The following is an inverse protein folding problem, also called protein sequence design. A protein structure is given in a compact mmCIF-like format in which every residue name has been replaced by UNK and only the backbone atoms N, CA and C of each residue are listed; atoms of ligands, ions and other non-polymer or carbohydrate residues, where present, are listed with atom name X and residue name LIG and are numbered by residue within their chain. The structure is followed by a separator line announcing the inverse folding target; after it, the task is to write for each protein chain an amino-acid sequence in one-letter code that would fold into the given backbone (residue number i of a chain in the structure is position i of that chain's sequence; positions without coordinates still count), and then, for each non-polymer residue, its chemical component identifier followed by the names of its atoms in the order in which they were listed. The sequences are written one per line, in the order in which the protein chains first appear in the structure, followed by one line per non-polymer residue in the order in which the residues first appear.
data_IF_923379746735
#
_entry.id   IF_923379746735
#
_cell.length_a   1.000
_cell.length_b   1.000
_cell.length_c   1.000
_cell.angle_alpha   90.00
_cell.angle_beta   90.00
_cell.angle_gamma   90.00
#
_symmetry.space_group_name_H-M   'P 1'
#
loop_
_entity.id
_entity.type
_entity.pdbx_description
1 polymer ?
#
# COMPACT_ATOMS: atom_id res chain seq x y z
N UNK A 1 -14.11 -25.11 55.67
CA UNK A 1 -14.49 -23.83 55.24
C UNK A 1 -13.68 -23.35 53.62
N UNK A 2 -14.63 -23.85 52.83
CA UNK A 2 -14.68 -23.78 51.30
C UNK A 2 -15.55 -22.15 51.10
N UNK A 3 -14.90 -21.23 50.72
CA UNK A 3 -15.06 -19.77 50.18
C UNK A 3 -15.65 -20.49 48.66
N UNK A 4 -16.85 -20.04 48.07
CA UNK A 4 -16.64 -19.85 46.99
C UNK A 4 -17.03 -18.60 46.41
N UNK A 5 -15.99 -18.09 45.31
CA UNK A 5 -16.11 -16.83 44.81
C UNK A 5 -17.08 -17.19 43.74
N UNK A 6 -18.32 -16.30 44.23
CA UNK A 6 -19.70 -15.73 43.22
C UNK A 6 -18.94 -15.25 42.01
N UNK A 7 -19.07 -15.27 40.49
CA UNK A 7 -19.25 -15.02 39.66
C UNK A 7 -20.41 -14.03 39.31
N UNK A 8 -19.93 -12.60 39.30
CA UNK A 8 -20.87 -11.77 38.93
C UNK A 8 -21.82 -11.38 37.92
N UNK A 9 -23.12 -11.95 37.89
CA UNK A 9 -24.72 -12.00 36.99
C UNK A 9 -24.85 -10.82 37.19
N UNK A 10 -23.93 -10.13 35.83
CA UNK A 10 -24.22 -8.40 35.49
C UNK A 10 -24.86 -8.86 33.94
N UNK A 11 -25.57 -8.77 33.33
CA UNK A 11 -26.20 -8.17 31.71
C UNK A 11 -25.28 -7.16 31.37
N UNK A 12 -24.40 -7.22 30.64
CA UNK A 12 -23.77 -5.86 29.90
C UNK A 12 -24.40 -5.90 28.93
N UNK A 13 -25.41 -4.93 29.44
CA UNK A 13 -26.08 -3.77 28.10
C UNK A 13 -25.10 -2.76 27.96
N UNK A 14 -24.25 -3.83 26.27
CA UNK A 14 -23.23 -2.69 25.80
C UNK A 14 -24.08 -1.86 24.52
N UNK A 15 -24.55 -0.72 25.43
CA UNK A 15 -24.82 0.07 24.55
C UNK A 15 -23.72 1.12 23.49
N UNK A 16 -23.96 0.67 22.30
CA UNK A 16 -23.21 1.08 20.91
C UNK A 16 -23.41 2.40 21.19
N UNK A 17 -22.09 3.35 20.80
CA UNK A 17 -21.83 5.01 21.00
C UNK A 17 -22.55 5.54 20.15
N UNK A 18 -23.19 6.82 20.04
CA UNK A 18 -23.82 7.52 19.08
C UNK A 18 -22.81 8.10 18.04
N UNK A 19 -22.99 7.78 16.91
CA UNK A 19 -22.08 8.11 15.96
C UNK A 19 -22.88 9.30 15.14
N UNK A 20 -21.90 10.68 14.56
CA UNK A 20 -23.04 11.17 13.81
C UNK A 20 -23.24 11.00 12.43
N UNK A 21 -24.33 11.16 11.93
CA UNK A 21 -24.97 10.83 11.06
C UNK A 21 -24.29 10.48 9.67
N UNK A 22 -23.25 11.76 9.74
CA UNK A 22 -22.27 11.98 8.42
C UNK A 22 -21.45 11.60 8.42
N UNK A 23 -20.91 10.45 9.49
CA UNK A 23 -19.67 9.13 9.34
C UNK A 23 -20.07 8.04 9.32
N UNK A 24 -21.34 7.52 8.85
CA UNK A 24 -22.40 6.38 9.57
C UNK A 24 -22.31 5.85 7.85
N UNK A 25 -21.23 4.67 7.58
CA UNK A 25 -21.09 4.22 6.35
C UNK A 25 -22.63 2.84 6.61
N UNK A 26 -23.01 2.98 5.18
CA UNK A 26 -24.40 2.16 4.96
C UNK A 26 -23.96 0.51 5.82
N UNK A 27 -22.81 0.13 5.86
CA UNK A 27 -22.68 -1.18 6.35
C UNK A 27 -23.11 -1.44 7.57
N UNK A 28 -22.56 -0.30 8.52
CA UNK A 28 -23.09 0.07 9.80
C UNK A 28 -24.49 0.16 10.14
N UNK A 29 -25.37 1.06 9.27
CA UNK A 29 -26.68 1.35 9.27
C UNK A 29 -27.34 -0.65 9.47
N UNK A 30 -27.04 -1.10 8.02
CA UNK A 30 -27.45 -2.73 8.14
C UNK A 30 -26.76 -3.41 9.35
N UNK A 31 -25.66 -3.37 10.21
CA UNK A 31 -25.43 -4.32 11.33
C UNK A 31 -26.23 -3.52 12.09
N UNK A 32 -26.41 -2.48 12.44
CA UNK A 32 -27.16 -2.04 13.86
C UNK A 32 -28.59 -2.03 13.18
N UNK A 33 -29.13 -2.11 12.64
CA UNK A 33 -30.74 -2.60 12.28
C UNK A 33 -30.88 -4.39 12.35
N UNK A 34 -30.15 -5.07 11.92
CA UNK A 34 -29.67 -6.31 12.58
C UNK A 34 -29.79 -6.61 13.59
N UNK A 35 -28.75 -6.04 14.38
CA UNK A 35 -29.21 -6.16 16.17
C UNK A 35 -29.82 -5.58 16.81
N UNK A 36 -31.17 -4.42 16.12
CA UNK A 36 -31.55 -3.65 17.12
C UNK A 36 -33.13 -4.71 16.58
N UNK A 37 -33.53 -5.67 15.26
CA UNK A 37 -33.88 -6.52 14.99
C UNK A 37 -33.78 -7.75 16.08
N UNK A 38 -32.83 -8.59 16.01
CA UNK A 38 -32.79 -9.22 17.02
C UNK A 38 -31.31 -9.57 17.38
N UNK A 39 -31.38 -9.13 18.46
CA UNK A 39 -29.70 -8.78 19.59
C UNK A 39 -29.22 -10.15 19.67
N UNK A 40 -30.07 -11.19 19.88
CA UNK A 40 -29.95 -12.68 20.62
C UNK A 40 -28.89 -13.51 19.31
N UNK A 41 -29.95 -13.45 18.16
CA UNK A 41 -29.57 -14.25 17.41
C UNK A 41 -28.53 -13.41 16.40
N UNK A 42 -28.14 -12.25 16.79
CA UNK A 42 -27.53 -11.15 16.11
C UNK A 42 -26.13 -11.94 15.40
N UNK A 43 -24.89 -12.51 16.20
CA UNK A 43 -23.95 -13.47 16.25
C UNK A 43 -24.09 -14.54 15.45
N UNK A 44 -25.19 -14.79 15.16
CA UNK A 44 -25.04 -16.09 14.73
C UNK A 44 -25.37 -16.25 13.46
N UNK A 45 -25.96 -14.92 13.20
CA UNK A 45 -26.82 -14.47 11.81
C UNK A 45 -25.22 -13.73 11.12
N UNK A 46 -24.32 -12.89 12.03
CA UNK A 46 -23.01 -12.66 11.27
C UNK A 46 -22.45 -13.49 11.11
N UNK A 47 -22.47 -14.62 11.91
CA UNK A 47 -21.41 -16.06 11.98
C UNK A 47 -22.09 -16.40 10.41
N UNK A 48 -23.08 -17.02 10.34
CA UNK A 48 -23.64 -17.50 9.13
C UNK A 48 -23.38 -16.75 8.24
N UNK A 49 -23.62 -15.39 8.25
CA UNK A 49 -23.61 -14.67 6.65
C UNK A 49 -21.71 -14.24 6.46
N UNK A 50 -20.97 -14.40 7.57
CA UNK A 50 -19.42 -14.51 7.11
C UNK A 50 -19.09 -16.22 6.55
N UNK A 51 -19.73 -16.82 7.25
CA UNK A 51 -19.31 -18.53 6.40
C UNK A 51 -19.93 -18.41 4.79
N UNK A 52 -20.99 -17.91 4.73
CA UNK A 52 -21.20 -17.53 3.39
C UNK A 52 -20.47 -16.68 2.70
N UNK A 53 -19.98 -16.00 3.29
CA UNK A 53 -18.85 -14.62 2.52
C UNK A 53 -17.90 -15.64 2.26
N UNK A 54 -17.67 -16.66 2.30
CA UNK A 54 -16.48 -17.51 2.69
C UNK A 54 -15.09 -16.93 3.39
N UNK A 55 -15.79 -16.52 4.64
CA UNK A 55 -14.20 -15.34 5.36
C UNK A 55 -13.56 -16.68 5.74
N UNK A 56 -13.74 -17.74 5.86
CA UNK A 56 -12.29 -18.77 6.67
C UNK A 56 -11.82 -19.19 5.66
N UNK A 57 -12.25 -19.20 4.20
CA UNK A 57 -11.55 -19.51 3.37
C UNK A 57 -10.29 -18.46 2.72
N UNK A 58 -10.42 -17.20 3.65
CA UNK A 58 -9.42 -15.91 3.20
C UNK A 58 -7.89 -16.50 4.23
N UNK A 59 -8.00 -17.39 4.68
CA UNK A 59 -6.92 -17.81 5.54
C UNK A 59 -6.34 -18.55 5.09
N UNK A 60 -6.85 -19.28 3.99
CA UNK A 60 -6.33 -20.29 3.13
C UNK A 60 -5.79 -19.50 1.33
N UNK A 61 -5.81 -18.53 1.86
CA UNK A 61 -4.99 -17.76 0.59
C UNK A 61 -3.77 -17.84 0.81
N UNK A 62 -3.04 -18.64 -0.65
CA UNK A 62 -1.89 -18.77 -0.49
C UNK A 62 -0.65 -17.83 -0.96
N UNK A 63 0.55 -17.92 0.18
CA UNK A 63 1.38 -16.53 0.19
C UNK A 63 1.56 -16.46 -1.98
N UNK A 64 1.73 -14.80 -1.85
CA UNK A 64 2.62 -14.75 -2.86
C UNK A 64 3.26 -14.24 -3.01
N UNK A 65 4.33 -14.52 -3.67
CA UNK A 65 6.09 -14.11 -3.78
C UNK A 65 6.23 -13.32 -4.17
N UNK A 66 7.31 -12.50 -3.41
CA UNK A 66 7.40 -11.08 -3.55
C UNK A 66 8.36 -10.71 -4.79
N UNK A 67 8.16 -9.96 -5.45
CA UNK A 67 8.93 -9.04 -6.74
C UNK A 67 10.48 -9.71 -6.31
N UNK A 68 11.59 -10.69 -7.04
CA UNK A 68 13.04 -9.96 -6.34
C UNK A 68 13.80 -9.33 -7.24
N UNK A 69 14.82 -8.72 -6.76
CA UNK A 69 15.94 -8.28 -7.43
C UNK A 69 16.14 -8.48 -8.59
N UNK A 70 16.16 -7.49 -9.80
CA UNK A 70 16.32 -7.72 -10.86
C UNK A 70 17.88 -6.99 -11.71
N UNK A 71 18.96 -7.56 -12.16
CA UNK A 71 19.66 -7.40 -12.67
C UNK A 71 19.60 -5.67 -13.71
N UNK A 72 19.81 -4.84 -14.07
CA UNK A 72 19.87 -3.83 -14.55
C UNK A 72 20.38 -4.19 -15.77
N UNK A 73 21.33 -4.79 -15.78
CA UNK A 73 22.64 -5.12 -16.78
C UNK A 73 21.41 -6.06 -17.60
N UNK A 74 20.91 -7.22 -17.14
CA UNK A 74 20.08 -8.63 -17.72
C UNK A 74 18.63 -7.45 -17.91
N UNK A 75 17.64 -6.78 -17.55
CA UNK A 75 16.67 -6.49 -17.41
C UNK A 75 16.57 -4.96 -17.17
N UNK A 76 16.95 -4.13 -17.87
CA UNK A 76 17.19 -2.12 -17.40
C UNK A 76 15.20 -1.48 -17.74
N UNK A 77 14.19 -2.70 -17.99
CA UNK A 77 13.02 -2.30 -18.19
C UNK A 77 12.15 -2.75 -17.07
N UNK A 78 11.58 -1.98 -15.96
CA UNK A 78 10.51 -2.83 -15.65
C UNK A 78 8.71 -1.78 -15.61
N UNK A 79 7.99 -2.87 -16.48
CA UNK A 79 6.65 -1.99 -16.87
C UNK A 79 5.53 -2.19 -15.88
N UNK A 80 5.06 -1.32 -15.39
CA UNK A 80 3.74 -1.83 -14.32
C UNK A 80 2.58 -0.54 -14.63
N UNK A 81 1.20 -1.72 -14.37
CA UNK A 81 0.15 -1.01 -15.02
C UNK A 81 0.12 0.39 -13.97
N UNK A 82 -1.07 1.33 -14.23
CA UNK A 82 -1.15 2.35 -13.58
C UNK A 82 -2.45 2.06 -12.58
N UNK A 83 -2.98 0.46 -12.77
CA UNK A 83 -4.47 0.33 -11.26
C UNK A 83 -4.23 -0.92 -10.68
N UNK A 84 -4.44 -0.64 -9.77
CA UNK A 84 -4.16 -1.92 -8.67
C UNK A 84 -5.79 -1.92 -7.83
N UNK A 85 -6.12 -3.14 -7.14
CA UNK A 85 -7.09 -3.35 -6.87
C UNK A 85 -6.95 -2.22 -5.31
N UNK A 86 -8.48 -2.38 -4.58
CA UNK A 86 -8.17 -2.04 -2.98
C UNK A 86 -8.75 -2.66 -2.26
N UNK A 87 -8.97 -3.89 -2.68
CA UNK A 87 -9.88 -5.36 -1.78
C UNK A 87 -9.22 -5.52 -0.50
N UNK A 88 -7.64 -5.32 -0.88
CA UNK A 88 -6.86 -6.17 0.18
C UNK A 88 -6.81 -5.13 1.48
N UNK A 89 -6.65 -3.91 1.60
CA UNK A 89 -6.79 -2.67 2.28
C UNK A 89 -7.98 -3.06 3.38
N UNK A 90 -9.13 -3.08 2.68
CA UNK A 90 -10.85 -3.50 3.54
C UNK A 90 -10.68 -4.96 4.29
N UNK A 91 -9.66 -5.87 4.01
CA UNK A 91 -9.34 -7.35 4.41
C UNK A 91 -8.68 -7.30 5.69
N UNK A 92 -7.37 -6.17 5.76
CA UNK A 92 -6.40 -5.73 6.66
C UNK A 92 -7.51 -4.90 7.71
N UNK A 93 -7.39 -4.05 7.33
CA UNK A 93 -8.61 -3.39 8.09
C UNK A 93 -9.74 -4.23 9.14
N UNK A 94 -10.43 -4.60 8.77
CA UNK A 94 -11.14 -6.00 9.46
C UNK A 94 -10.63 -7.03 9.81
N UNK A 95 -9.49 -7.83 9.71
CA UNK A 95 -8.43 -8.54 10.43
C UNK A 95 -8.71 -7.68 11.74
N UNK A 96 -7.41 -6.66 11.94
CA UNK A 96 -6.71 -5.96 12.54
C UNK A 96 -7.45 -5.20 13.52
N UNK A 97 -8.84 -4.16 13.39
CA UNK A 97 -9.70 -3.37 14.09
C UNK A 97 -11.28 -4.28 14.46
N UNK A 98 -11.54 -5.45 13.35
CA UNK A 98 -12.85 -5.79 13.76
C UNK A 98 -12.46 -7.43 14.48
N UNK A 99 -11.44 -7.93 13.62
CA UNK A 99 -11.21 -9.46 14.42
C UNK A 99 -9.85 -9.41 15.56
N UNK A 100 -9.24 -8.26 15.57
CA UNK A 100 -8.10 -8.08 16.57
C UNK A 100 -7.19 -9.36 16.36
N UNK A 101 -6.58 -9.56 15.04
CA UNK A 101 -5.84 -10.43 14.88
C UNK A 101 -5.34 -9.89 13.39
N UNK A 102 -3.88 -10.73 13.30
CA UNK A 102 -3.17 -10.63 11.68
C UNK A 102 -3.76 -11.06 10.35
N UNK A 103 -3.87 -10.39 9.67
CA UNK A 103 -4.47 -10.57 8.50
C UNK A 103 -3.34 -12.24 7.95
N UNK A 104 -4.19 -13.23 6.70
CA UNK A 104 -3.32 -13.91 6.17
C UNK A 104 -2.72 -12.99 5.11
N UNK A 105 -1.39 -14.23 5.36
CA UNK A 105 0.16 -13.57 4.39
C UNK A 105 -0.68 -13.04 2.99
N UNK A 106 -1.59 -14.17 2.46
CA UNK A 106 -1.68 -13.82 1.59
C UNK A 106 -2.98 -13.00 0.74
N UNK A 107 -3.15 -12.34 2.01
CA UNK A 107 -4.37 -11.52 1.24
C UNK A 107 -4.03 -10.27 1.56
N UNK A 108 -2.41 -9.91 1.69
CA UNK A 108 -1.89 -8.06 1.91
C UNK A 108 -1.25 -8.41 0.38
N UNK A 109 -1.62 -7.16 -0.13
CA UNK A 109 -1.28 -6.77 -1.18
C UNK A 109 -0.71 -5.12 -1.05
N UNK A 110 0.70 -5.26 -1.40
CA UNK A 110 1.21 -4.13 -0.89
C UNK A 110 0.92 -2.82 -1.66
N UNK A 111 0.65 -3.35 -3.09
CA UNK A 111 0.19 -1.85 -3.87
C UNK A 111 -1.06 -1.42 -3.66
N UNK A 112 -1.94 -2.06 -2.94
CA UNK A 112 -3.78 -1.79 -2.26
C UNK A 112 -3.52 -1.11 -1.46
N UNK A 113 -2.45 -1.57 -0.37
CA UNK A 113 -2.57 -0.86 0.43
C UNK A 113 -2.17 0.76 0.33
N UNK A 114 -0.87 0.96 -0.90
CA UNK A 114 -0.64 2.22 -1.14
C UNK A 114 -1.45 3.04 -1.76
N UNK A 115 -2.27 2.48 -2.53
CA UNK A 115 -3.09 3.04 -3.68
C UNK A 115 -4.55 3.26 -3.03
N UNK A 116 -4.76 2.63 -1.71
CA UNK A 116 -6.43 3.05 -0.91
C UNK A 116 -5.98 4.61 -1.06
N UNK A 117 -5.13 5.01 -0.88
CA UNK A 117 -4.83 6.32 -0.89
C UNK A 117 -4.90 7.35 -2.15
N UNK A 118 -5.52 8.67 -2.14
CA UNK A 118 -4.93 9.63 -2.59
C UNK A 118 -3.50 10.08 -2.36
N UNK A 119 -2.81 10.37 -3.60
CA UNK A 119 -1.50 11.32 -3.42
C UNK A 119 -1.74 12.27 -4.17
N UNK A 120 -1.19 13.79 -4.25
CA UNK A 120 -1.06 14.98 -5.14
C UNK A 120 0.61 15.52 -5.09
N UNK A 121 1.01 15.80 -5.59
CA UNK A 121 1.96 16.48 -5.87
C UNK A 121 2.16 17.75 -7.17
N UNK A 122 2.66 19.18 -6.59
CA UNK A 122 2.66 20.61 -7.72
C UNK A 122 3.67 19.95 -8.28
N UNK A 123 4.75 19.17 -7.98
CA UNK A 123 6.25 19.15 -9.06
C UNK A 123 6.31 18.03 -10.03
N UNK A 124 5.91 18.30 -11.16
CA UNK A 124 6.23 17.01 -11.96
C UNK A 124 6.65 17.21 -13.20
N UNK A 125 6.29 16.55 -14.40
CA UNK A 125 5.98 16.33 -16.00
C UNK A 125 4.52 16.42 -15.67
N UNK A 126 3.78 17.15 -16.85
CA UNK A 126 2.43 17.29 -17.08
C UNK A 126 2.14 17.38 -18.15
N UNK A 127 0.99 16.80 -18.88
CA UNK A 127 0.06 16.86 -19.90
C UNK A 127 -1.63 16.70 -19.73
N UNK A 128 -1.86 17.88 -20.14
CA UNK A 128 -3.62 17.61 -19.96
C UNK A 128 -3.70 18.01 -18.81
N UNK A 129 -3.30 18.06 -17.90
CA UNK A 129 -3.77 17.19 -16.23
C UNK A 129 -3.30 15.85 -15.51
N UNK A 130 -2.40 15.47 -16.66
CA UNK A 130 -1.79 14.03 -15.92
C UNK A 130 -0.26 14.15 -15.88
N UNK A 131 -0.31 13.79 -14.16
CA UNK A 131 0.58 14.68 -14.20
C UNK A 131 1.63 13.14 -13.64
N UNK A 132 3.03 12.82 -14.00
CA UNK A 132 3.86 12.56 -13.32
C UNK A 132 5.30 12.44 -13.04
N UNK A 133 5.56 12.33 -11.31
CA UNK A 133 6.03 12.86 -10.46
C UNK A 133 7.26 11.52 -9.90
N UNK A 134 8.78 12.02 -9.88
CA UNK A 134 9.70 11.14 -9.36
C UNK A 134 10.30 11.64 -7.84
N UNK A 135 9.99 10.52 -6.70
CA UNK A 135 10.94 10.95 -5.75
C UNK A 135 12.11 9.87 -5.56
N UNK A 136 13.11 10.05 -5.23
CA UNK A 136 13.98 9.51 -4.97
C UNK A 136 15.22 9.88 -3.32
N UNK A 137 14.92 8.63 -2.57
CA UNK A 137 15.47 8.93 -1.21
C UNK A 137 15.85 8.15 -0.58
N UNK A 138 16.73 8.13 0.19
CA UNK A 138 18.17 6.57 0.82
C UNK A 138 17.03 5.92 1.56
N UNK A 139 17.11 4.45 1.56
CA UNK A 139 16.59 3.53 2.11
C UNK A 139 16.48 3.67 3.96
N UNK A 140 15.55 3.96 4.52
CA UNK A 140 15.95 4.07 6.20
C UNK A 140 15.90 2.57 6.87
N UNK A 141 16.48 1.66 6.37
CA UNK A 141 16.27 0.21 7.02
C UNK A 141 17.24 -0.80 6.18
N UNK A 142 17.95 0.30 5.20
CA UNK A 142 19.60 -0.45 4.28
C UNK A 142 20.30 0.43 3.91
N UNK A 143 21.40 1.09 3.96
CA UNK A 143 21.76 1.45 3.78
C UNK A 143 22.97 1.70 2.10
N UNK A 144 22.97 0.11 1.90
CA UNK A 144 23.04 -0.18 0.52
C UNK A 144 21.98 0.38 -0.69
N UNK A 145 20.47 0.47 -0.03
CA UNK A 145 19.47 0.99 -0.93
C UNK A 145 19.04 2.12 -0.84
N UNK A 146 18.51 2.46 -1.66
CA UNK A 146 17.54 3.53 -1.86
C UNK A 146 15.58 3.12 -2.67
N UNK A 147 15.40 4.32 -2.19
CA UNK A 147 13.52 4.18 -2.78
C UNK A 147 13.28 5.11 -3.59
N UNK A 148 12.44 4.74 -4.63
CA UNK A 148 12.20 5.71 -5.72
C UNK A 148 10.62 5.66 -5.86
N UNK A 149 9.93 6.51 -5.02
CA UNK A 149 8.23 6.53 -5.22
C UNK A 149 8.00 7.54 -7.26
N UNK A 150 7.14 6.94 -7.66
CA UNK A 150 6.66 7.11 -8.87
C UNK A 150 5.35 7.82 -8.45
N UNK A 151 4.65 8.66 -9.00
CA UNK A 151 3.41 8.85 -8.63
C UNK A 151 2.88 9.65 -10.03
N UNK A 152 1.61 8.97 -10.38
CA UNK A 152 0.97 9.32 -11.33
C UNK A 152 -0.19 10.09 -10.47
N UNK A 153 -0.62 11.09 -11.26
CA UNK A 153 -1.70 11.73 -10.66
C UNK A 153 -2.78 12.15 -11.69
N UNK A 154 -4.38 12.44 -11.79
CA UNK A 154 -4.72 12.33 -12.94
C UNK A 154 -5.68 13.25 -12.48
N UNK A 155 -5.34 15.17 -12.81
CA UNK A 155 -6.04 15.83 -12.41
C UNK A 155 -6.67 16.49 -13.84
N UNK A 156 -7.20 15.87 -14.75
CA UNK A 156 -8.04 16.27 -15.75
C UNK A 156 -9.90 15.42 -15.91
N UNK A 157 -10.24 16.10 -16.74
CA UNK A 157 -11.89 15.95 -16.28
C UNK A 157 -12.08 14.57 -16.88
N UNK A 158 -11.01 13.42 -17.81
CA UNK A 158 -10.44 12.31 -18.65
C UNK A 158 -10.34 11.38 -17.70
N UNK A 159 -10.51 10.06 -18.50
CA UNK A 159 -9.88 8.95 -17.69
C UNK A 159 -8.81 8.45 -18.74
N UNK A 160 -7.44 8.16 -17.71
CA UNK A 160 -6.37 7.43 -18.11
C UNK A 160 -6.66 5.75 -18.44
N UNK A 161 -6.59 5.47 -19.66
CA UNK A 161 -7.49 4.60 -19.99
C UNK A 161 -6.05 3.21 -19.05
N UNK A 162 -6.68 1.86 -18.73
CA UNK A 162 -6.59 1.04 -17.99
C UNK A 162 -5.46 0.05 -17.96
N UNK A 163 -5.17 0.67 -20.04
CA UNK A 163 -4.21 0.51 -20.96
C UNK A 163 -2.84 0.72 -20.73
N UNK A 164 -2.96 1.93 -19.63
CA UNK A 164 -1.34 3.02 -19.31
C UNK A 164 -0.54 1.92 -18.74
N UNK A 165 0.26 2.08 -19.22
CA UNK A 165 1.60 1.40 -18.17
C UNK A 165 2.69 2.82 -17.72
N UNK A 166 3.14 2.66 -16.71
CA UNK A 166 4.39 2.99 -15.74
C UNK A 166 5.60 2.35 -16.59
N UNK A 167 6.47 3.00 -16.83
CA UNK A 167 7.87 2.05 -17.62
C UNK A 167 8.73 2.94 -16.61
N UNK A 168 9.37 1.94 -16.02
CA UNK A 168 10.84 2.22 -15.29
C UNK A 168 12.16 1.89 -16.47
N UNK A 169 12.89 2.76 -16.91
CA UNK A 169 14.17 2.34 -17.46
C UNK A 169 15.23 3.31 -16.61
N UNK A 170 16.34 1.91 -16.11
CA UNK A 170 17.53 2.08 -15.52
C UNK A 170 18.27 2.17 -15.85
N UNK A 171 19.92 3.04 -16.04
CA UNK A 171 20.90 3.10 -16.75
C UNK A 171 21.85 2.10 -15.75
N UNK A 172 22.07 0.93 -16.61
CA UNK A 172 22.97 -0.46 -15.72
C UNK A 172 24.67 0.40 -15.12
N UNK A 173 24.64 1.56 -15.87
CA UNK A 173 26.10 2.21 -15.36
C UNK A 173 26.33 2.22 -13.95
N UNK A 174 25.04 2.79 -13.47
CA UNK A 174 24.99 3.67 -12.08
C UNK A 174 23.47 3.02 -11.63
N UNK A 175 22.77 1.67 -11.48
CA UNK A 175 22.17 1.09 -10.90
C UNK A 175 22.54 -0.50 -11.18
N UNK A 176 23.02 -0.71 -9.62
CA UNK A 176 23.48 -2.36 -10.05
C UNK A 176 21.68 -3.75 -10.27
N UNK A 177 21.01 -3.30 -9.73
CA UNK A 177 19.69 -4.22 -9.36
C UNK A 177 18.76 -2.95 -9.21
N UNK A 178 17.42 -3.39 -8.86
CA UNK A 178 16.26 -2.37 -8.23
C UNK A 178 15.19 -3.85 -8.64
N UNK A 179 14.13 -3.64 -7.59
CA UNK A 179 12.86 -4.51 -7.19
C UNK A 179 12.11 -3.63 -7.07
N UNK A 180 10.92 -4.29 -7.50
CA UNK A 180 9.36 -3.14 -7.59
C UNK A 180 8.40 -4.18 -6.07
N UNK A 181 8.27 -2.85 -5.39
CA UNK A 181 7.55 -3.08 -4.08
C UNK A 181 5.91 -3.71 -4.38
N UNK A 182 4.89 -4.17 -3.89
CA UNK A 182 4.05 -4.92 -4.10
C UNK A 182 3.93 -5.37 -5.93
N UNK A 183 2.96 -5.54 -6.10
CA UNK A 183 2.75 -6.06 -7.51
C UNK A 183 2.84 -7.87 -7.90
N UNK A 184 3.08 -8.21 -6.46
CA UNK A 184 3.57 -9.99 -6.76
C UNK A 184 2.59 -10.56 -7.64
N UNK A 185 2.81 -11.93 -7.69
CA UNK A 185 2.57 -13.00 -8.55
C UNK A 185 1.69 -12.69 -9.54
N UNK A 186 2.02 -11.55 -10.16
CA UNK A 186 1.25 -11.23 -11.44
C UNK A 186 2.70 -11.97 -12.74
N UNK A 187 2.07 -12.48 -13.75
CA UNK A 187 2.82 -13.28 -14.91
C UNK A 187 3.31 -12.04 -15.25
N UNK A 188 5.02 -12.63 -16.10
CA UNK A 188 5.51 -11.20 -16.54
C UNK A 188 4.81 -10.11 -17.21
N UNK A 189 4.57 -8.73 -17.42
CA UNK A 189 3.61 -8.01 -18.48
C UNK A 189 4.17 -7.76 -19.72
N UNK A 190 5.24 -8.65 -20.17
CA UNK A 190 6.01 -8.80 -21.40
C UNK A 190 4.86 -10.02 -21.97
N UNK A 191 4.04 -10.64 -21.47
CA UNK A 191 2.86 -11.63 -21.66
C UNK A 191 1.42 -10.58 -21.62
N UNK A 192 1.49 -9.68 -22.76
CA UNK A 192 0.32 -8.86 -22.28
C UNK A 192 -0.89 -9.51 -22.45
N UNK A 193 -1.47 -9.41 -21.20
CA UNK A 193 -3.20 -9.68 -20.65
C UNK A 193 -3.85 -8.82 -20.11
N UNK A 194 -3.74 -7.98 -19.75
CA UNK A 194 -4.34 -6.74 -19.20
C UNK A 194 -5.65 -7.20 -18.79
N UNK A 195 -5.16 -7.84 -17.34
CA UNK A 195 -6.87 -8.41 -16.46
C UNK A 195 -6.45 -8.21 -15.19
N UNK A 196 -6.12 -6.54 -14.66
CA UNK A 196 -6.28 -6.07 -13.62
C UNK A 196 -7.45 -6.41 -12.79
N UNK A 197 -7.95 -6.43 -11.66
CA UNK A 197 -8.90 -6.37 -11.15
C UNK A 197 -10.28 -5.44 -11.27
N UNK A 198 -9.16 -4.21 -12.26
CA UNK A 198 -10.05 -2.89 -12.35
C UNK A 198 -10.52 -2.37 -14.13
N UNK A 199 -11.52 -2.59 -14.66
CA UNK A 199 -11.58 -2.19 -15.71
C UNK A 199 -11.38 -1.03 -16.21
N UNK A 200 -11.62 0.39 -15.28
CA UNK A 200 -11.98 1.14 -15.58
C UNK A 200 -10.60 2.96 -15.75
N UNK A 201 -9.45 2.08 -15.71
CA UNK A 201 -8.47 3.07 -15.43
C UNK A 201 -8.36 4.03 -14.44
N UNK A 202 -7.84 5.02 -14.73
CA UNK A 202 -7.31 6.34 -13.52
C UNK A 202 -8.58 7.04 -13.76
N UNK A 203 -9.04 7.48 -13.11
CA UNK A 203 -9.95 8.41 -13.36
C UNK A 203 -10.11 9.99 -12.84
N UNK A 204 -10.52 10.69 -13.16
CA UNK A 204 -10.00 12.19 -12.53
C UNK A 204 -10.39 12.31 -11.08
N UNK A 205 -9.14 13.06 -10.47
CA UNK A 205 -9.16 13.24 -9.38
C UNK A 205 -8.51 12.09 -8.35
N UNK A 206 -8.02 10.55 -8.78
CA UNK A 206 -7.22 9.45 -8.51
C UNK A 206 -5.66 9.77 -9.29
N UNK A 207 -5.23 9.06 -8.13
CA UNK A 207 -3.37 8.61 -8.21
C UNK A 207 -3.01 7.26 -8.24
N UNK A 208 -1.86 6.96 -8.81
CA UNK A 208 -1.14 5.50 -8.19
C UNK A 208 0.00 5.83 -8.14
N UNK A 209 0.41 5.09 -7.08
CA UNK A 209 1.91 5.45 -6.41
C UNK A 209 2.41 4.02 -6.47
N UNK A 210 3.91 3.71 -7.44
CA UNK A 210 4.68 2.98 -7.56
C UNK A 210 5.80 2.95 -6.75
N UNK A 211 6.07 1.82 -5.96
CA UNK A 211 7.71 2.05 -5.31
C UNK A 211 8.72 1.50 -5.49
N UNK A 212 9.61 1.67 -5.43
CA UNK A 212 10.89 0.74 -5.86
C UNK A 212 11.83 0.46 -5.11
N UNK A 213 12.51 -0.39 -4.86
CA UNK A 213 14.23 -0.64 -4.12
C UNK A 213 15.38 -0.53 -5.19
N UNK A 214 16.07 0.29 -5.24
CA UNK A 214 17.48 0.56 -5.98
C UNK A 214 18.35 0.19 -5.48
N UNK A 215 18.99 -0.58 -5.94
CA UNK A 215 20.58 -0.82 -5.68
C UNK A 215 21.13 0.35 -6.80
N UNK A 216 22.19 1.46 -6.19
CA UNK A 216 23.13 1.95 -7.25
C UNK A 216 24.30 1.15 -7.44
N UNK A 217 25.40 1.65 -7.92
CA UNK A 217 26.46 0.94 -8.06
C UNK A 217 27.09 1.82 -7.35
N UNK A 218 28.19 1.45 -7.08
CA UNK A 218 29.68 2.07 -6.29
C UNK A 218 30.03 3.42 -6.47
N UNK A 219 30.48 4.24 -5.64
CA UNK A 219 30.32 5.78 -5.28
C UNK A 219 31.69 5.81 -6.39
N UNK A 220 32.50 5.12 -7.04
CA UNK A 220 33.63 5.50 -7.93
C UNK A 220 32.87 5.75 -9.46
N UNK A 221 31.45 5.41 -9.50
CA UNK A 221 31.49 5.17 -10.67
C UNK A 221 30.62 6.90 -10.81
N UNK A 222 30.39 7.42 -9.78
CA UNK A 222 29.16 8.19 -9.86
C UNK A 222 30.07 10.05 -10.50
N UNK A 223 30.49 10.21 -11.47
CA UNK A 223 31.14 11.26 -12.37
C UNK A 223 29.61 11.62 -12.56
N UNK A 224 30.08 12.90 -12.97
CA UNK A 224 28.60 13.77 -13.49
C UNK A 224 27.44 13.74 -13.85
N UNK A 225 26.32 14.63 -13.56
CA UNK A 225 25.13 14.65 -13.31
C UNK A 225 24.43 13.62 -14.46
N UNK A 226 24.59 12.01 -14.68
CA UNK A 226 24.22 11.50 -15.71
C UNK A 226 22.90 11.07 -15.34
N UNK A 227 21.73 11.02 -15.82
CA UNK A 227 20.56 9.84 -16.32
C UNK A 227 20.41 8.59 -15.27
N UNK A 228 19.91 8.26 -14.18
CA UNK A 228 19.93 7.43 -13.63
C UNK A 228 18.91 6.17 -14.37
N UNK A 229 17.60 7.10 -14.25
CA UNK A 229 16.81 6.16 -14.75
C UNK A 229 15.80 7.17 -15.46
N UNK A 230 15.14 7.23 -16.48
CA UNK A 230 13.36 7.48 -16.97
C UNK A 230 12.42 6.99 -16.41
N UNK A 231 11.41 7.47 -16.06
CA UNK A 231 10.14 6.88 -15.93
C UNK A 231 9.30 7.43 -17.16
N UNK A 232 8.49 7.12 -17.68
CA UNK A 232 7.76 7.10 -18.68
C UNK A 232 6.73 6.39 -18.59
N UNK A 233 5.40 7.39 -18.80
CA UNK A 233 3.66 7.08 -19.57
C UNK A 233 3.06 6.37 -20.66
N UNK A 234 2.91 5.58 -20.62
CA UNK A 234 2.89 4.84 -21.96
C UNK A 234 0.92 4.87 -22.03
N UNK A 235 -0.06 5.96 -22.65
CA UNK A 235 -1.05 5.87 -22.79
C UNK A 235 -1.65 5.85 -24.46
N UNK A 236 -1.92 4.66 -24.41
CA UNK A 236 -2.73 4.20 -26.03
C UNK A 236 -1.45 4.22 -27.53
N UNK A 237 -2.24 4.36 -28.40
CA UNK A 237 -1.78 4.41 -29.59
C UNK A 237 -0.90 5.91 -30.38
N UNK A 238 -1.63 6.98 -29.99
CA UNK A 238 -1.07 8.18 -30.03
C UNK A 238 0.09 8.21 -29.15
N UNK A 239 1.55 8.24 -28.76
CA UNK A 239 2.13 8.02 -27.75
C UNK A 239 2.68 9.69 -27.38
N UNK A 240 1.80 10.41 -26.55
CA UNK A 240 2.47 11.48 -26.03
C UNK A 240 3.08 11.25 -24.58
N UNK A 241 4.27 10.83 -24.55
CA UNK A 241 5.07 9.82 -23.48
C UNK A 241 5.40 11.13 -22.20
N UNK A 242 5.14 11.18 -21.31
CA UNK A 242 5.17 11.81 -20.24
C UNK A 242 6.59 11.07 -19.87
N UNK A 243 8.06 11.70 -19.87
CA UNK A 243 9.49 11.45 -19.25
C UNK A 243 9.63 12.26 -18.14
N UNK A 244 10.28 11.65 -17.14
CA UNK A 244 10.40 12.33 -15.88
C UNK A 244 12.20 11.91 -16.01
N UNK A 245 12.89 12.59 -16.12
CA UNK A 245 14.55 11.76 -16.18
C UNK A 245 15.23 12.06 -14.64
N UNK A 246 15.39 10.62 -13.88
CA UNK A 246 16.31 10.46 -12.63
C UNK A 246 17.47 11.20 -12.88
N UNK A 247 18.31 12.36 -12.20
CA UNK A 247 19.57 12.85 -12.61
C UNK A 247 20.08 13.32 -11.45
N UNK A 248 19.30 12.88 -9.96
CA UNK A 248 19.70 13.09 -8.82
C UNK A 248 20.55 11.72 -8.02
N UNK A 249 21.17 11.86 -7.29
CA UNK A 249 21.49 10.82 -6.14
C UNK A 249 20.53 10.58 -4.95
N UNK A 250 20.14 9.86 -4.55
CA UNK A 250 19.12 9.68 -3.36
C UNK A 250 19.25 10.84 -2.62
N UNK A 251 18.26 11.50 -2.12
CA UNK A 251 18.20 12.37 -1.19
C UNK A 251 17.97 11.54 0.73
N UNK A 252 18.65 12.30 1.73
CA UNK A 252 18.50 12.29 3.09
C UNK A 252 17.31 11.36 3.49
N UNK A 253 16.79 10.82 3.82
CA UNK A 253 15.07 10.18 4.03
C UNK A 253 14.36 10.98 4.86
N UNK A 254 15.43 11.99 5.84
CA UNK A 254 14.83 13.14 6.68
C UNK A 254 14.23 13.65 5.66
N UNK A 255 14.43 13.88 4.52
CA UNK A 255 14.06 15.02 3.50
C UNK A 255 12.98 14.56 2.54
N UNK A 256 12.63 13.61 2.54
CA UNK A 256 11.61 12.83 2.19
C UNK A 256 10.56 13.50 2.50
N UNK A 257 9.53 13.74 1.35
CA UNK A 257 7.95 14.46 1.18
C UNK A 257 6.86 13.12 1.90
N UNK A 258 5.98 13.78 2.34
CA UNK A 258 5.07 13.43 2.93
C UNK A 258 4.18 12.18 2.28
N UNK A 259 4.05 12.05 1.13
CA UNK A 259 3.67 11.01 -0.06
C UNK A 259 4.34 9.59 0.16
N UNK A 260 6.10 10.28 0.15
CA UNK A 260 6.99 9.22 0.33
C UNK A 260 7.05 8.44 1.86
N UNK A 261 7.00 9.25 2.74
CA UNK A 261 6.94 8.61 3.96
C UNK A 261 5.81 7.75 4.27
N UNK A 262 4.83 8.48 4.12
CA UNK A 262 3.38 7.77 4.12
C UNK A 262 3.43 6.56 3.02
N UNK A 263 3.67 6.16 1.61
CA UNK A 263 3.77 5.01 1.07
C UNK A 263 4.83 4.04 1.52
N UNK A 264 6.05 4.53 2.05
CA UNK A 264 6.94 3.28 2.55
C UNK A 264 6.84 3.08 3.92
N UNK A 265 5.88 3.74 4.80
CA UNK A 265 5.29 3.70 6.32
C UNK A 265 4.08 1.68 5.89
N UNK A 266 3.11 2.26 4.49
CA UNK A 266 2.22 1.34 4.28
C UNK A 266 3.08 0.08 3.67
N UNK A 267 4.11 0.55 2.40
CA UNK A 267 4.98 -0.75 1.85
C UNK A 267 5.41 -1.53 3.25
N UNK A 268 6.25 -1.08 3.90
CA UNK A 268 7.04 -1.28 5.17
C UNK A 268 6.30 -2.40 6.36
N UNK A 269 4.59 -1.93 6.17
CA UNK A 269 3.85 -2.70 7.12
C UNK A 269 3.25 -4.11 6.81
N UNK A 270 3.13 -3.73 5.09
CA UNK A 270 2.71 -5.25 4.67
C UNK A 270 3.64 -5.99 4.31
N UNK A 271 4.70 -5.67 3.84
CA UNK A 271 5.95 -6.62 3.97
C UNK A 271 6.17 -7.31 4.96
N UNK A 272 6.07 -6.31 6.50
CA UNK A 272 5.87 -7.47 7.98
C UNK A 272 4.83 -8.63 7.84
N UNK A 273 3.62 -7.62 7.36
CA UNK A 273 2.70 -8.36 7.72
C UNK A 273 2.40 -10.11 6.62
N UNK A 274 3.13 -9.87 5.45
CA UNK A 274 3.22 -11.03 4.57
C UNK A 274 4.62 -11.57 4.85
N UNK A 275 5.58 -10.93 5.97
CA UNK A 275 6.84 -11.58 5.93
C UNK A 275 7.56 -11.95 5.29
N UNK A 276 7.57 -10.85 4.17
CA UNK A 276 8.87 -10.70 3.04
C UNK A 276 9.75 -10.88 3.48
N UNK A 277 10.77 -11.43 2.82
CA UNK A 277 12.33 -11.84 2.67
C UNK A 277 13.07 -10.60 2.54
N UNK A 278 12.33 -9.81 1.78
CA UNK A 278 13.40 -8.15 1.44
C UNK A 278 13.28 -7.19 2.25
N UNK A 279 12.02 -7.31 3.46
CA UNK A 279 12.19 -6.46 4.61
C UNK A 279 13.36 -6.59 5.32
N UNK A 280 14.46 -7.19 4.98
CA UNK A 280 15.88 -7.12 5.66
C UNK A 280 15.78 -7.30 6.85
N UNK A 281 15.85 -5.92 7.63
CA UNK A 281 16.19 -6.12 9.38
C UNK A 281 14.81 -5.48 9.66
N UNK A 282 13.87 -5.34 8.75
CA UNK A 282 12.41 -4.23 9.49
C UNK A 282 11.60 -5.47 10.39
N UNK A 283 11.55 -4.83 11.69
CA UNK A 283 10.42 -5.27 12.65
C UNK A 283 9.19 -4.55 12.41
N UNK A 284 8.38 -4.36 13.42
CA UNK A 284 7.19 -4.06 13.38
C UNK A 284 7.40 -2.64 14.40
N UNK A 285 8.19 -2.72 15.27
CA UNK A 285 8.71 -1.46 15.55
C UNK A 285 9.50 -0.73 14.80
N UNK A 286 9.87 -1.33 14.02
CA UNK A 286 10.52 -0.14 12.77
C UNK A 286 9.65 0.72 11.86
N UNK A 287 8.30 -0.12 11.61
CA UNK A 287 7.27 0.31 10.89
C UNK A 287 6.17 0.90 11.76
N UNK A 288 6.13 0.97 13.18
CA UNK A 288 5.64 1.76 13.98
C UNK A 288 6.13 2.85 14.33
N UNK A 289 7.87 3.26 14.17
CA UNK A 289 8.23 4.95 14.50
C UNK A 289 8.03 5.03 12.91
N UNK A 290 7.74 4.47 11.39
CA UNK A 290 7.96 5.01 10.41
C UNK A 290 6.10 5.82 10.42
N UNK A 291 5.37 5.07 10.59
CA UNK A 291 3.94 5.25 10.95
C UNK A 291 3.75 6.37 11.57
N UNK A 292 4.30 7.07 12.26
CA UNK A 292 4.41 8.02 13.57
C UNK A 292 5.35 8.79 12.64
N UNK A 293 6.17 9.04 12.11
CA UNK A 293 6.87 10.07 11.57
C UNK A 293 6.28 10.44 10.33
N UNK A 294 4.85 9.63 9.48
CA UNK A 294 4.75 10.11 8.41
C UNK A 294 3.08 11.04 9.26
N UNK A 295 3.10 10.30 10.09
CA UNK A 295 1.66 11.12 10.67
C UNK A 295 1.94 12.29 10.97
N UNK A 296 3.23 12.79 11.25
CA UNK A 296 3.75 14.24 11.80
C UNK A 296 3.67 14.84 10.19
N UNK A 297 3.81 14.58 9.38
CA UNK A 297 4.12 15.09 8.02
C UNK A 297 2.78 15.34 7.04
N UNK A 298 1.72 14.13 7.58
CA UNK A 298 0.26 14.29 6.70
C UNK A 298 -0.48 15.38 7.45
N UNK A 299 -1.24 16.55 6.49
CA UNK A 299 -2.12 17.65 6.96
C UNK A 299 -3.57 16.90 7.69
N UNK A 300 -3.78 17.45 8.75
CA UNK A 300 -4.53 17.70 9.29
C UNK A 300 -6.03 16.87 9.00
N UNK A 301 -5.85 17.33 7.68
CA UNK A 301 -7.36 17.20 7.11
C UNK A 301 -7.47 16.01 5.80
N UNK A 302 -6.22 15.36 5.85
CA UNK A 302 -6.14 14.11 5.25
C UNK A 302 -6.78 13.03 5.94
N UNK A 303 -7.99 13.00 6.42
CA UNK A 303 -8.52 11.75 6.70
C UNK A 303 -7.83 10.49 6.86
N UNK A 304 -7.71 9.73 5.74
CA UNK A 304 -7.41 8.68 4.73
C UNK A 304 -6.57 8.58 4.82
N UNK A 305 -5.58 8.94 5.18
CA UNK A 305 -3.88 9.32 5.40
C UNK A 305 -3.80 8.83 6.41
N UNK A 306 -4.12 9.64 7.51
CA UNK A 306 -3.96 9.71 8.89
C UNK A 306 -4.49 8.10 9.48
N UNK A 307 -5.82 7.76 9.10
CA UNK A 307 -6.56 6.38 9.38
C UNK A 307 -5.92 5.46 9.24
N UNK A 308 -5.21 5.13 7.49
CA UNK A 308 -4.63 4.46 7.27
C UNK A 308 -3.11 4.25 8.04
N UNK A 309 -2.43 4.71 8.28
CA UNK A 309 -1.21 4.98 9.50
C UNK A 309 -1.62 5.13 10.59
N UNK A 310 -3.02 5.22 11.07
CA UNK A 310 -3.14 4.91 12.28
C UNK A 310 -3.42 3.05 12.22
N UNK A 311 -4.07 2.37 11.52
CA UNK A 311 -4.30 1.44 11.01
C UNK A 311 -3.03 0.62 11.31
N UNK A 312 -1.79 0.92 10.69
CA UNK A 312 -0.58 0.34 11.13
C UNK A 312 -0.20 0.28 12.29
N UNK A 313 -0.61 1.28 13.50
CA UNK A 313 -0.08 1.56 14.48
C UNK A 313 -1.31 0.71 16.00
N UNK A 314 -2.65 0.12 15.34
CA UNK A 314 -3.66 -0.29 16.00
C UNK A 314 -3.37 -1.51 15.33
N UNK A 315 -2.25 -2.43 14.83
CA UNK A 315 -1.57 -3.56 14.42
C UNK A 315 -0.56 -4.25 14.95
N UNK A 316 0.33 -2.95 15.70
CA UNK A 316 1.72 -3.29 16.52
C UNK A 316 1.58 -4.56 17.92
N UNK A 317 0.51 -4.12 18.89
CA UNK A 317 0.34 -4.95 19.72
C UNK A 317 -0.15 -6.80 19.15
N UNK A 318 -0.80 -6.97 18.05
CA UNK A 318 -0.86 -8.15 17.41
C UNK A 318 0.24 -9.04 17.14
N UNK A 319 1.33 -8.35 16.83
CA UNK A 319 2.67 -9.02 16.82
C UNK A 319 3.40 -9.35 17.49
N UNK A 320 2.89 -9.21 19.10
CA UNK A 320 3.26 -9.66 20.31
C UNK A 320 2.28 -10.89 20.91
N UNK A 321 1.18 -10.70 20.75
CA UNK A 321 0.51 -11.93 20.90
C UNK A 321 0.76 -13.28 19.82
N UNK A 322 1.22 -13.27 18.74
CA UNK A 322 1.42 -13.78 17.45
C UNK A 322 2.71 -14.75 17.98
N UNK A 323 3.52 -14.29 19.14
CA UNK A 323 4.41 -14.53 19.38
C UNK A 323 4.61 -16.02 20.23
N UNK A 324 3.51 -16.41 21.12
CA UNK A 324 3.12 -17.81 21.89
C UNK A 324 2.82 -18.56 21.40
#
# INVERSE_FOLDING_TARGET
MGVALDAPTGEFSVTLPEVPREFIEEEYLALKALWDENPDGFAEQVESATEKAQLSLLSHIAPMADNPFISAEAKPESIVPIVSGTASYHVVERFIRGEMKLPPRGSVRIEELINHLSYSDNGGANIEGVKLSVEFASCPWDDELALMGVLLQNDSDGVVASEADVILTVDPDLVKSYRLIGYAGREDPEVAVNNGPSTDGLSSGRSNYVLYQIRPQDEERRGTQKIMARVSLRAGLAAEELVVPVTRLPREWALASSNLKTAVALSSWGMVLRQSPFGGPLTHFDVGRMAREALEGVDVTELKKREALQLILDSLPLFEIDAG
#
